data_IF_152669114916
#
_entry.id   IF_152669114916
#
_cell.length_a   1.000
_cell.length_b   1.000
_cell.length_c   1.000
_cell.angle_alpha   90.00
_cell.angle_beta   90.00
_cell.angle_gamma   90.00
#
_symmetry.space_group_name_H-M   'P 1'
#
loop_
_entity.id
_entity.type
_entity.pdbx_description
1 polymer ?
#
# COMPACT_ATOMS: atom_id res chain seq x y z
N UNK A 1 -14.38 -2.01 11.05
CA UNK A 1 -13.31 -1.62 11.34
C UNK A 1 -12.03 -2.12 10.32
N UNK A 2 -11.53 -1.63 8.98
CA UNK A 2 -11.21 -2.17 7.79
C UNK A 2 -9.84 -1.71 8.19
N UNK A 3 -9.06 -2.26 8.53
CA UNK A 3 -7.70 -2.59 8.85
C UNK A 3 -6.34 -2.02 7.73
N UNK A 4 -5.21 -1.25 7.57
CA UNK A 4 -4.59 -0.92 6.39
C UNK A 4 -3.28 -0.86 7.26
N UNK A 5 -2.17 -1.24 6.31
CA UNK A 5 -1.09 -1.22 6.97
C UNK A 5 -0.55 -0.66 5.88
N UNK A 6 0.36 0.72 6.18
CA UNK A 6 1.15 1.63 5.68
C UNK A 6 2.82 1.10 5.63
N UNK A 7 3.74 1.41 4.82
CA UNK A 7 4.82 1.17 4.74
C UNK A 7 5.56 1.95 3.60
N UNK A 8 6.76 2.05 3.53
CA UNK A 8 7.72 2.96 2.39
C UNK A 8 8.55 3.61 3.02
N UNK A 9 10.05 3.64 2.28
CA UNK A 9 11.01 4.17 2.53
C UNK A 9 10.84 5.47 3.06
N UNK A 10 9.97 6.86 3.00
CA UNK A 10 9.74 8.04 3.55
C UNK A 10 9.04 7.98 4.54
N UNK A 11 9.19 7.91 5.97
CA UNK A 11 8.31 8.16 6.93
C UNK A 11 7.22 9.22 6.83
N UNK A 12 7.74 10.19 6.44
CA UNK A 12 7.02 11.41 6.36
C UNK A 12 5.82 11.28 5.40
N UNK A 13 5.68 10.38 4.54
CA UNK A 13 4.89 10.53 3.39
C UNK A 13 3.66 9.00 3.68
N UNK A 14 4.17 8.31 4.80
CA UNK A 14 3.92 6.98 5.19
C UNK A 14 2.97 7.70 6.52
N UNK A 15 3.35 8.78 7.40
CA UNK A 15 2.22 8.95 8.08
C UNK A 15 1.44 9.99 7.88
N UNK A 16 1.98 10.66 6.99
CA UNK A 16 0.32 11.29 5.69
C UNK A 16 -0.64 10.59 5.07
N UNK A 17 -0.08 9.27 4.73
CA UNK A 17 -0.63 8.46 4.20
C UNK A 17 -1.63 7.75 5.09
N UNK A 18 -1.17 7.47 6.79
CA UNK A 18 -1.89 7.17 7.84
C UNK A 18 -3.35 8.07 8.02
N UNK A 19 -2.84 9.19 8.25
CA UNK A 19 -3.29 10.47 8.65
C UNK A 19 -5.05 10.34 7.49
N UNK A 20 -4.55 10.43 6.40
CA UNK A 20 -5.41 10.41 5.23
C UNK A 20 -6.56 9.32 5.18
N UNK A 21 -5.92 8.14 5.41
CA UNK A 21 -7.28 6.55 5.90
C UNK A 21 -7.51 6.84 7.10
N UNK A 22 -7.14 7.67 8.26
CA UNK A 22 -7.69 7.66 8.90
C UNK A 22 -8.82 8.86 8.79
N UNK A 23 -8.93 9.95 8.43
CA UNK A 23 -9.75 10.80 7.50
C UNK A 23 -10.92 9.91 6.90
N UNK A 24 -10.33 9.38 6.19
CA UNK A 24 -11.34 7.96 5.50
C UNK A 24 -12.68 7.11 6.51
N UNK A 25 -12.04 6.98 7.63
CA UNK A 25 -12.20 5.91 8.77
C UNK A 25 -11.62 4.77 8.55
N UNK A 26 -10.36 4.29 8.02
CA UNK A 26 -9.48 3.47 8.10
C UNK A 26 -8.74 3.08 9.49
N UNK A 27 -9.13 2.12 10.03
CA UNK A 27 -7.63 1.94 10.90
C UNK A 27 -6.58 2.00 10.15
N UNK A 28 -5.28 2.82 10.15
CA UNK A 28 -4.17 2.56 9.31
C UNK A 28 -3.36 2.45 10.48
N UNK A 29 -2.02 2.05 9.84
CA UNK A 29 -0.74 1.56 11.12
C UNK A 29 0.37 1.65 10.09
N UNK A 30 1.33 2.57 10.55
CA UNK A 30 3.05 2.84 10.07
C UNK A 30 3.56 1.13 10.54
N UNK A 31 4.45 0.42 9.53
CA UNK A 31 4.62 -0.58 9.52
C UNK A 31 6.30 -0.09 8.30
N UNK A 32 7.51 0.06 9.67
CA UNK A 32 8.89 0.61 8.66
C UNK A 32 9.35 -0.68 8.19
N UNK A 33 9.51 -0.39 7.09
CA UNK A 33 10.49 -1.63 5.89
C UNK A 33 11.52 -1.75 6.62
N UNK A 34 12.72 -1.26 8.06
CA UNK A 34 13.55 -2.00 8.41
C UNK A 34 12.84 -3.08 9.65
N UNK A 35 11.59 -2.91 9.90
CA UNK A 35 11.07 -4.06 10.82
C UNK A 35 10.94 -5.43 10.10
N UNK A 36 10.80 -6.31 10.69
CA UNK A 36 11.26 -7.21 10.44
C UNK A 36 9.57 -8.05 9.59
N UNK A 37 8.79 -7.68 8.28
CA UNK A 37 7.78 -7.33 7.86
C UNK A 37 7.69 -8.91 8.30
N UNK A 38 8.01 -10.07 8.70
CA UNK A 38 8.06 -11.24 9.26
C UNK A 38 7.07 -11.51 10.52
N UNK A 39 7.87 -10.29 11.54
CA UNK A 39 7.00 -10.39 12.99
C UNK A 39 5.95 -9.19 12.51
N UNK A 40 5.43 -8.95 11.68
CA UNK A 40 4.08 -8.09 11.58
C UNK A 40 2.86 -8.93 11.45
N UNK A 41 2.14 -8.62 12.88
CA UNK A 41 1.00 -10.01 12.69
C UNK A 41 0.29 -8.79 11.50
N UNK A 42 -0.51 -10.13 10.26
CA UNK A 42 -0.87 -9.48 9.37
C UNK A 42 -2.41 -10.00 9.47
N UNK A 43 -2.77 -10.83 10.25
CA UNK A 43 -4.12 -11.08 10.79
C UNK A 43 -5.32 -10.16 10.77
N UNK A 44 -6.28 -10.03 10.17
CA UNK A 44 -7.40 -8.73 9.81
C UNK A 44 -7.25 -7.89 9.17
N UNK A 45 -5.48 -7.95 8.87
CA UNK A 45 -5.32 -6.93 7.58
C UNK A 45 -6.19 -6.86 5.91
N UNK A 46 -6.67 -6.22 6.04
CA UNK A 46 -7.36 -5.92 4.55
C UNK A 46 -6.38 -5.33 3.49
N UNK A 47 -5.83 -4.63 3.99
CA UNK A 47 -4.66 -3.83 2.37
C UNK A 47 -3.40 -3.55 3.18
N UNK A 48 -2.28 -3.85 1.93
CA UNK A 48 -1.23 -2.82 2.04
C UNK A 48 -1.05 -2.07 1.18
N UNK A 49 -1.04 -0.59 1.47
CA UNK A 49 -0.14 0.39 0.55
C UNK A 49 1.12 0.37 1.07
N UNK A 50 2.13 0.16 -0.13
CA UNK A 50 2.98 0.18 -0.16
C UNK A 50 3.47 1.98 -1.00
N UNK A 51 4.39 2.72 -0.31
CA UNK A 51 4.81 3.85 -0.27
C UNK A 51 6.25 3.57 -1.23
N UNK A 52 6.02 3.95 -2.60
CA UNK A 52 7.76 4.31 -3.72
C UNK A 52 7.93 5.66 -3.82
N UNK A 53 9.38 5.16 -3.56
CA UNK A 53 9.90 6.53 -3.72
C UNK A 53 10.50 7.00 -4.97
N UNK A 54 10.25 7.98 -5.72
CA UNK A 54 10.42 8.88 -6.49
C UNK A 54 12.17 8.46 -7.17
N UNK A 55 12.06 7.76 -8.17
CA UNK A 55 13.60 7.09 -9.17
C UNK A 55 13.80 6.04 -7.69
N UNK A 56 13.32 5.49 -6.57
CA UNK A 56 13.63 4.37 -6.18
C UNK A 56 13.16 2.85 -6.67
N UNK A 57 14.10 2.39 -7.28
CA UNK A 57 13.65 0.89 -8.49
C UNK A 57 14.74 -0.03 -7.27
N UNK A 58 14.40 -0.79 -5.86
CA UNK A 58 14.96 -1.88 -6.12
C UNK A 58 14.36 -3.51 -6.15
N UNK A 59 15.16 -4.58 -6.30
CA UNK A 59 14.91 -5.48 -6.13
C UNK A 59 14.52 -5.76 -5.08
N UNK A 60 14.41 -5.35 -3.81
CA UNK A 60 14.01 -5.43 -2.30
C UNK A 60 12.73 -5.17 -2.07
N UNK A 61 12.34 -4.00 -2.89
CA UNK A 61 10.65 -3.83 -2.96
C UNK A 61 10.01 -4.60 -2.96
N UNK A 62 10.24 -4.76 -4.28
CA UNK A 62 9.48 -5.96 -5.08
C UNK A 62 9.70 -7.63 -4.82
N UNK A 63 9.94 -7.99 -3.87
CA UNK A 63 10.60 -9.08 -3.20
C UNK A 63 9.47 -9.12 -2.19
N UNK A 64 9.97 -8.08 -1.33
CA UNK A 64 8.54 -7.46 -0.28
C UNK A 64 6.64 -7.33 -0.39
N UNK A 65 7.22 -6.91 -1.71
CA UNK A 65 5.69 -7.00 -2.15
C UNK A 65 4.91 -8.36 -2.62
N UNK A 66 5.78 -9.13 -3.14
CA UNK A 66 5.64 -10.30 -3.77
C UNK A 66 5.22 -11.48 -2.32
N UNK A 67 6.36 -11.30 -1.26
CA UNK A 67 5.98 -11.77 0.50
C UNK A 67 4.74 -11.26 0.93
N UNK A 68 4.43 -9.66 0.63
CA UNK A 68 2.95 -9.95 1.21
C UNK A 68 1.45 -10.26 0.56
N UNK A 69 2.24 -10.23 -0.34
CA UNK A 69 1.01 -11.07 -1.63
C UNK A 69 0.69 -12.57 -1.07
N UNK A 70 1.93 -13.15 -0.87
CA UNK A 70 1.93 -14.83 -0.63
C UNK A 70 0.94 -14.93 0.94
N UNK A 71 0.55 -14.18 1.89
CA UNK A 71 -0.58 -14.05 2.60
C UNK A 71 -1.69 -13.95 1.88
N UNK A 72 -2.08 -13.66 0.78
CA UNK A 72 -3.13 -13.49 0.00
C UNK A 72 -3.78 -11.76 0.11
N UNK A 73 -2.99 -10.89 0.58
CA UNK A 73 -3.33 -9.82 1.00
C UNK A 73 -2.99 -8.96 -0.33
N UNK A 74 -4.27 -7.97 -0.73
CA UNK A 74 -3.86 -7.12 -1.47
C UNK A 74 -3.15 -5.69 -1.26
N UNK A 75 -1.95 -4.91 -2.42
CA UNK A 75 -1.31 -4.20 -2.26
C UNK A 75 -0.93 -3.18 -3.05
N UNK A 76 -1.24 -2.18 -2.62
CA UNK A 76 -1.53 -0.93 -3.67
C UNK A 76 -0.16 -0.26 -2.97
N UNK A 77 0.27 -0.20 -4.71
CA UNK A 77 1.58 0.46 -4.61
C UNK A 77 0.86 2.38 -5.05
N UNK A 78 1.53 3.04 -4.25
CA UNK A 78 1.99 4.10 -4.56
C UNK A 78 3.26 4.74 -5.40
N UNK A 79 2.71 5.33 -6.24
CA UNK A 79 4.22 6.24 -7.08
C UNK A 79 3.94 7.26 -7.86
N UNK A 80 4.98 7.68 -8.65
CA UNK A 80 4.82 8.34 -9.45
C UNK A 80 4.85 7.28 -10.74
N UNK A 81 4.41 8.10 -12.21
CA UNK A 81 4.00 7.36 -12.99
C UNK A 81 5.39 6.30 -13.84
N UNK A 82 6.09 7.36 -13.56
CA UNK A 82 8.02 6.25 -14.10
C UNK A 82 8.20 5.13 -13.24
N UNK A 83 7.96 5.36 -12.04
CA UNK A 83 8.01 4.25 -10.76
C UNK A 83 7.47 3.75 -11.02
N UNK A 84 5.63 3.53 -10.97
CA UNK A 84 4.98 2.53 -11.40
C UNK A 84 5.34 2.07 -12.35
N UNK A 85 5.57 2.22 -13.34
CA UNK A 85 5.98 1.54 -14.61
C UNK A 85 7.16 0.20 -14.47
N UNK A 86 8.02 0.71 -13.57
CA UNK A 86 8.81 -0.23 -12.99
C UNK A 86 8.28 -1.49 -12.18
N UNK A 87 7.49 -1.28 -11.42
CA UNK A 87 6.69 -2.43 -10.75
C UNK A 87 5.84 -2.98 -11.19
N UNK A 88 5.07 -2.36 -12.22
CA UNK A 88 4.27 -2.73 -12.81
C UNK A 88 4.64 -3.74 -13.88
N UNK A 89 5.88 -3.62 -14.13
CA UNK A 89 6.37 -4.82 -15.52
C UNK A 89 7.06 -6.14 -14.54
N UNK A 90 7.27 -5.66 -13.08
CA UNK A 90 8.00 -6.83 -12.01
C UNK A 90 6.90 -7.41 -11.72
N UNK A 91 6.17 -6.97 -11.39
CA UNK A 91 4.72 -7.52 -11.05
C UNK A 91 3.38 -7.39 -11.68
N UNK A 92 3.63 -7.98 -13.43
CA UNK A 92 2.46 -8.27 -14.38
C UNK A 92 1.73 -9.17 -13.72
N UNK A 93 2.18 -10.58 -13.25
CA UNK A 93 1.75 -11.59 -13.03
C UNK A 93 1.25 -11.72 -11.58
N UNK A 94 1.06 -10.66 -10.98
CA UNK A 94 0.63 -10.84 -9.51
C UNK A 94 -0.75 -10.35 -9.03
N UNK A 95 -1.63 -10.74 -9.22
CA UNK A 95 -3.20 -10.35 -9.02
C UNK A 95 -3.47 -9.59 -8.08
N UNK A 96 -2.78 -9.70 -7.09
CA UNK A 96 -3.14 -8.65 -5.75
C UNK A 96 -2.38 -7.57 -5.89
N UNK A 97 -1.43 -7.30 -6.45
CA UNK A 97 -1.06 -6.09 -6.64
C UNK A 97 -1.61 -5.30 -7.66
N UNK A 98 -2.00 -3.75 -7.27
CA UNK A 98 -2.63 -2.70 -7.27
C UNK A 98 -1.85 -1.53 -7.64
N UNK A 99 -2.39 -0.72 -7.99
CA UNK A 99 -1.35 0.84 -9.00
C UNK A 99 -2.34 2.02 -8.23
N UNK A 100 -1.82 2.75 -7.80
CA UNK A 100 -1.89 4.42 -8.07
C UNK A 100 -1.28 5.28 -8.16
N UNK A 101 -1.45 6.59 -9.07
CA UNK A 101 -0.27 7.55 -9.28
C UNK A 101 -0.94 8.82 -7.91
N UNK A 102 0.37 8.96 -7.03
CA UNK A 102 0.50 9.75 -6.12
C UNK A 102 0.16 11.53 -6.77
N UNK A 103 0.01 11.73 -8.06
CA UNK A 103 -0.69 12.91 -8.03
C UNK A 103 -2.07 12.83 -8.31
N UNK A 104 -2.94 11.50 -7.76
CA UNK A 104 -4.58 11.06 -7.54
C UNK A 104 -4.93 12.31 -6.70
N UNK A 105 -6.03 12.67 -7.21
CA UNK A 105 -6.83 13.56 -5.66
C UNK A 105 -7.20 12.69 -4.34
N UNK A 106 -7.38 13.15 -3.34
CA UNK A 106 -8.12 12.42 -2.62
C UNK A 106 -9.24 11.38 -2.92
N UNK A 107 -9.92 11.93 -3.60
CA UNK A 107 -11.24 11.45 -3.75
C UNK A 107 -10.90 10.31 -4.71
N UNK A 108 -9.85 10.37 -5.65
CA UNK A 108 -9.26 9.55 -6.23
C UNK A 108 -8.74 8.02 -5.50
N UNK A 109 -7.78 8.62 -4.56
CA UNK A 109 -7.61 7.19 -3.34
C UNK A 109 -8.58 6.80 -2.80
N UNK A 110 -9.05 7.49 -2.57
CA UNK A 110 -10.66 6.98 -1.65
C UNK A 110 -11.49 5.83 -2.24
N UNK A 111 -11.86 6.13 -3.30
CA UNK A 111 -12.54 5.61 -4.64
C UNK A 111 -11.96 4.47 -4.98
N UNK A 112 -10.27 4.25 -4.83
CA UNK A 112 -9.48 2.95 -4.55
C UNK A 112 -9.79 2.23 -3.60
N UNK A 113 -9.34 2.83 -2.39
CA UNK A 113 -9.63 2.51 -1.42
C UNK A 113 -11.00 1.16 -1.48
N UNK A 114 -11.76 2.16 -1.79
CA UNK A 114 -13.91 1.22 -1.87
C UNK A 114 -13.53 -0.26 -2.34
N UNK A 115 -13.05 -0.01 -3.36
CA UNK A 115 -13.06 -0.64 -4.92
C UNK A 115 -12.05 -2.36 -4.41
N UNK A 116 -11.07 -1.89 -3.37
CA UNK A 116 -10.13 -3.04 -2.95
C UNK A 116 -10.70 -3.81 -1.44
N UNK A 117 -10.94 -2.69 -0.67
CA UNK A 117 -11.70 -3.25 1.01
C UNK A 117 -12.73 -2.31 1.44
N UNK A 118 -13.61 -2.29 0.69
CA UNK A 118 -15.01 -2.06 1.21
C UNK A 118 -14.78 -0.14 1.76
N UNK A 119 -16.22 0.24 1.93
CA UNK A 119 -16.32 1.44 2.96
C UNK A 119 -16.38 0.97 4.19
N UNK A 120 -15.13 2.01 4.97
CA UNK A 120 -15.52 1.31 6.84
C UNK A 120 -16.76 2.14 7.24
N UNK A 121 -17.47 2.51 6.32
CA UNK A 121 -18.90 3.11 6.90
C UNK A 121 -20.03 2.11 6.68
N UNK A 122 -19.68 1.02 5.99
CA UNK A 122 -20.61 -0.19 5.46
C UNK A 122 -20.55 -1.22 6.30
N UNK A 123 -20.00 -0.99 7.50
CA UNK A 123 -20.05 -2.58 8.35
C UNK A 123 -20.06 -2.54 9.35
#
# INVERSE_FOLDING_TARGET
MVKIKVTGRNPKFVDNICEILGLFGYQAEAVDMGTDVQEVCWDSVKLVVFDVSNGCHTSGDMALIRYLCSFGIPVLVLGYPDDLGYYMHGLDNWPKVHYLKKMSSAMAFEKRLVQLVGSPSAN
#
